data_IF_607551334521
#
_entry.id   IF_607551334521
#
_cell.length_a   1.000
_cell.length_b   1.000
_cell.length_c   1.000
_cell.angle_alpha   90.00
_cell.angle_beta   90.00
_cell.angle_gamma   90.00
#
_symmetry.space_group_name_H-M   'P 1'
#
loop_
_entity.id
_entity.type
_entity.pdbx_description
1 polymer ?
#
# COMPACT_ATOMS: atom_id res chain seq x y z
N UNK A 1 24.60 12.20 -8.60
CA UNK A 1 22.90 12.10 -8.34
C UNK A 1 22.57 10.73 -8.77
N UNK A 2 21.64 10.73 -8.01
CA UNK A 2 20.88 9.33 -7.66
C UNK A 2 20.34 9.03 -9.06
N UNK A 3 20.72 7.72 -9.50
CA UNK A 3 19.83 7.21 -10.71
C UNK A 3 18.26 7.33 -10.57
N UNK A 4 17.62 7.58 -11.74
CA UNK A 4 15.89 7.49 -11.41
C UNK A 4 15.96 5.92 -10.47
N UNK A 5 16.20 5.06 -10.63
CA UNK A 5 16.29 3.86 -10.60
C UNK A 5 16.27 3.82 -8.79
N UNK A 6 17.25 4.62 -8.50
CA UNK A 6 17.18 4.58 -6.95
C UNK A 6 16.26 5.60 -6.32
N UNK A 7 15.99 6.64 -7.20
CA UNK A 7 14.54 7.46 -6.82
C UNK A 7 13.66 6.47 -6.64
N UNK A 8 13.12 5.90 -7.49
CA UNK A 8 11.78 4.89 -7.43
C UNK A 8 11.91 4.27 -6.40
N UNK A 9 13.09 3.63 -5.61
CA UNK A 9 13.16 2.49 -5.37
C UNK A 9 13.00 3.26 -3.81
N UNK A 10 13.52 4.19 -3.32
CA UNK A 10 13.68 5.31 -2.47
C UNK A 10 12.06 5.14 -2.04
N UNK A 11 11.31 6.46 -3.56
CA UNK A 11 10.04 6.73 -3.08
C UNK A 11 9.10 5.68 -2.71
N UNK A 12 9.22 3.93 -3.82
CA UNK A 12 8.46 3.14 -3.29
C UNK A 12 8.24 2.39 -1.94
N UNK A 13 10.01 2.20 -1.64
CA UNK A 13 10.02 2.00 0.28
C UNK A 13 9.42 2.60 1.42
N UNK A 14 9.31 4.41 0.84
CA UNK A 14 8.50 5.62 1.91
C UNK A 14 6.84 5.33 1.47
N UNK A 15 6.74 4.54 0.57
CA UNK A 15 5.22 4.68 0.74
C UNK A 15 4.43 3.40 1.88
N UNK A 16 5.26 2.11 1.99
CA UNK A 16 4.70 1.13 2.54
C UNK A 16 5.89 1.09 4.64
N UNK A 17 7.07 1.93 4.16
CA UNK A 17 7.76 2.19 5.51
C UNK A 17 7.15 3.24 6.02
N UNK A 18 7.73 3.89 7.35
CA UNK A 18 7.74 5.28 7.27
C UNK A 18 9.05 5.74 7.00
N UNK A 19 9.51 5.56 5.92
CA UNK A 19 10.91 6.16 5.54
C UNK A 19 10.67 7.94 5.29
N UNK A 20 11.42 8.47 5.43
CA UNK A 20 11.16 10.40 5.14
C UNK A 20 11.61 9.97 3.50
N UNK A 21 11.12 10.80 2.56
CA UNK A 21 11.34 10.98 1.12
C UNK A 21 11.36 12.56 0.83
N UNK A 22 12.05 13.15 1.32
CA UNK A 22 12.26 14.59 1.31
C UNK A 22 12.49 15.21 -0.43
N UNK A 23 13.56 14.36 -0.62
CA UNK A 23 14.65 15.16 -2.20
C UNK A 23 13.50 14.88 -2.94
N UNK A 24 12.40 13.78 -3.02
CA UNK A 24 11.91 13.58 -4.19
C UNK A 24 10.01 14.29 -4.12
N UNK A 25 10.04 14.51 -3.09
CA UNK A 25 8.56 15.04 -2.91
C UNK A 25 8.19 16.54 -2.59
N UNK A 26 9.44 17.14 -2.47
CA UNK A 26 9.43 18.58 -2.31
C UNK A 26 8.94 19.17 -3.17
N UNK A 27 8.12 20.06 -3.03
CA UNK A 27 7.39 20.83 -4.18
C UNK A 27 6.83 22.07 -3.12
N UNK A 28 7.18 23.62 -3.60
CA UNK A 28 6.37 24.72 -3.26
C UNK A 28 5.21 24.40 -2.76
N UNK A 29 4.98 24.97 -1.43
CA UNK A 29 3.45 25.01 -1.30
C UNK A 29 2.59 24.01 -0.52
N UNK A 30 4.08 22.90 -0.33
CA UNK A 30 2.95 21.20 0.07
C UNK A 30 4.79 20.60 0.98
N UNK A 31 4.24 20.80 2.25
CA UNK A 31 4.82 19.77 2.86
C UNK A 31 5.26 18.03 2.18
N UNK A 32 6.68 17.75 2.07
CA UNK A 32 6.89 16.03 1.60
C UNK A 32 5.89 15.08 2.45
N UNK A 33 5.85 15.15 3.59
CA UNK A 33 5.41 14.21 4.30
C UNK A 33 3.58 13.85 3.85
N UNK A 34 3.41 15.04 3.78
CA UNK A 34 1.48 15.54 3.68
C UNK A 34 1.74 14.64 1.65
N UNK A 35 2.26 15.20 1.12
CA UNK A 35 2.65 14.53 -0.81
C UNK A 35 2.39 13.25 -0.41
N UNK A 36 3.64 12.38 0.48
CA UNK A 36 3.36 11.31 0.83
C UNK A 36 2.34 10.48 1.42
N UNK A 37 1.95 10.96 2.63
CA UNK A 37 0.47 10.44 2.86
C UNK A 37 -0.92 10.42 1.50
N UNK A 38 -0.67 11.61 1.09
CA UNK A 38 -2.06 11.20 -0.47
C UNK A 38 -1.47 9.90 -0.99
N UNK A 39 -0.11 9.35 -1.25
CA UNK A 39 0.35 8.55 -1.63
C UNK A 39 -0.05 6.98 -1.49
N UNK A 40 0.46 7.04 -0.24
CA UNK A 40 0.28 6.25 0.71
C UNK A 40 -1.43 5.80 1.28
N UNK A 41 -2.49 6.83 1.04
CA UNK A 41 -3.71 6.33 1.68
C UNK A 41 -4.15 5.69 -0.36
N UNK A 42 -3.63 6.37 -1.65
CA UNK A 42 -4.01 5.73 -2.24
C UNK A 42 -3.78 4.51 -2.63
N UNK A 43 -2.15 3.66 -2.24
CA UNK A 43 -1.79 2.50 -2.27
C UNK A 43 -2.95 1.73 -1.28
N UNK A 44 -2.96 2.01 0.27
CA UNK A 44 -3.99 1.25 1.14
C UNK A 44 -5.63 1.53 0.23
N UNK A 45 -5.83 2.23 -0.22
CA UNK A 45 -7.38 2.20 -1.04
C UNK A 45 -6.61 1.11 -1.68
N UNK A 46 -6.53 1.23 -2.86
CA UNK A 46 -6.14 0.51 -4.27
C UNK A 46 -5.56 -1.12 -3.44
N UNK A 47 -5.25 -1.23 -2.40
CA UNK A 47 -4.81 -2.71 -2.26
C UNK A 47 -6.15 -3.46 -1.53
N UNK A 48 -7.04 -2.70 -0.82
CA UNK A 48 -8.19 -2.74 -0.39
C UNK A 48 -8.85 -3.07 -0.99
N UNK A 49 -9.41 -2.34 -2.20
CA UNK A 49 -10.02 -2.89 -3.14
C UNK A 49 -10.02 -3.90 -3.65
N UNK A 50 -8.90 -3.92 -4.36
CA UNK A 50 -7.79 -5.12 -4.73
C UNK A 50 -8.51 -6.73 -3.99
N UNK A 51 -8.12 -6.62 -2.84
CA UNK A 51 -8.25 -8.06 -1.69
C UNK A 51 -9.99 -8.27 -1.19
N UNK A 52 -10.84 -7.16 -1.80
CA UNK A 52 -12.52 -7.13 -1.54
C UNK A 52 -12.74 -7.78 -3.20
N UNK A 53 -11.81 -7.41 -4.28
CA UNK A 53 -12.43 -8.08 -5.05
C UNK A 53 -12.03 -9.47 -5.49
N UNK A 54 -10.98 -10.07 -4.83
CA UNK A 54 -10.86 -11.23 -5.20
C UNK A 54 -10.95 -12.38 -3.89
N UNK A 55 -11.53 -11.30 -2.83
CA UNK A 55 -12.04 -11.77 -1.42
C UNK A 55 -13.70 -11.51 -1.35
N UNK A 56 -14.52 -11.37 -2.24
CA UNK A 56 -16.10 -10.38 -1.68
C UNK A 56 -16.83 -11.51 -0.77
N UNK A 57 -16.41 -12.95 -0.75
CA UNK A 57 -17.30 -14.14 -0.02
C UNK A 57 -16.82 -13.30 1.78
N UNK A 58 -15.37 -13.25 1.59
CA UNK A 58 -14.85 -13.01 3.25
C UNK A 58 -15.59 -11.77 3.76
N UNK A 59 -15.89 -10.78 2.80
CA UNK A 59 -15.99 -9.76 3.49
C UNK A 59 -17.39 -10.00 3.70
N UNK A 60 -18.37 -10.22 3.36
CA UNK A 60 -19.66 -10.56 3.75
C UNK A 60 -19.61 -11.22 4.68
N UNK A 61 -19.26 -12.77 4.90
CA UNK A 61 -18.87 -13.76 6.16
C UNK A 61 -18.48 -12.61 7.54
N UNK A 62 -17.00 -11.72 7.37
CA UNK A 62 -16.60 -11.04 8.36
C UNK A 62 -17.04 -9.49 9.00
N UNK A 63 -18.00 -8.90 7.54
CA UNK A 63 -18.32 -7.85 7.81
C UNK A 63 -17.16 -6.76 7.27
N UNK A 64 -18.17 -5.61 6.64
CA UNK A 64 -16.66 -4.93 6.01
C UNK A 64 -15.31 -4.08 6.64
N UNK A 65 -16.23 -3.86 8.44
CA UNK A 65 -15.50 -3.30 9.18
C UNK A 65 -13.80 -3.94 9.73
N UNK A 66 -14.26 -5.24 9.76
CA UNK A 66 -13.81 -6.93 9.91
C UNK A 66 -12.46 -6.92 8.83
N UNK A 67 -13.26 -6.72 7.92
CA UNK A 67 -12.26 -6.85 6.46
C UNK A 67 -11.21 -5.73 6.26
N UNK A 68 -11.63 -4.86 6.70
CA UNK A 68 -10.86 -3.58 6.24
C UNK A 68 -9.95 -3.66 7.08
N UNK A 69 -9.95 -3.64 8.41
CA UNK A 69 -8.84 -3.85 9.71
C UNK A 69 -7.97 -5.10 8.76
N UNK A 70 -8.46 -6.20 8.47
CA UNK A 70 -7.27 -7.53 8.27
C UNK A 70 -6.78 -7.44 7.16
N UNK A 71 -7.36 -6.19 6.53
CA UNK A 71 -6.69 -6.07 4.88
C UNK A 71 -5.52 -4.72 5.52
N UNK A 72 -6.10 -3.94 5.64
CA UNK A 72 -4.48 -3.12 6.57
C UNK A 72 -3.56 -3.65 7.06
N UNK A 73 -4.02 -4.44 8.06
CA UNK A 73 -3.03 -5.24 8.42
C UNK A 73 -2.08 -5.98 7.54
N UNK A 74 -2.36 -6.81 6.20
CA UNK A 74 -2.16 -7.33 5.27
C UNK A 74 -1.38 -6.68 4.42
N UNK A 75 -1.62 -5.74 4.21
CA UNK A 75 -0.94 -4.60 3.29
C UNK A 75 0.15 -4.23 3.83
N UNK A 76 0.22 -3.71 5.36
CA UNK A 76 1.42 -3.44 6.21
C UNK A 76 2.60 -4.11 6.68
N UNK A 77 2.40 -5.38 5.66
CA UNK A 77 3.22 -6.42 6.11
C UNK A 77 3.79 -7.31 5.03
N UNK A 78 2.91 -7.46 3.94
CA UNK A 78 2.56 -8.09 2.39
C UNK A 78 2.93 -7.20 1.59
N UNK A 79 4.45 -6.65 1.42
CA UNK A 79 4.70 -5.66 0.50
C UNK A 79 4.55 -6.34 -1.11
N UNK A 80 3.82 -5.57 -2.23
CA UNK A 80 3.45 -5.70 -2.98
C UNK A 80 5.59 -5.89 -4.12
N UNK A 81 5.65 -7.25 -4.38
CA UNK A 81 7.52 -7.31 -4.98
C UNK A 81 7.09 -6.43 -6.64
N UNK A 82 5.65 -6.48 -7.02
CA UNK A 82 5.95 -5.94 -8.62
C UNK A 82 4.60 -5.30 -8.85
N UNK A 83 4.35 -4.07 -9.53
CA UNK A 83 3.25 -3.67 -10.12
C UNK A 83 2.48 -3.89 -10.78
N UNK A 84 2.31 -5.87 -10.54
CA UNK A 84 1.06 -6.34 -10.81
C UNK A 84 -0.17 -6.76 -10.05
N UNK A 85 -1.07 -6.18 -10.07
CA UNK A 85 -2.17 -5.03 -9.16
C UNK A 85 -2.81 -7.05 -8.96
N UNK A 86 -2.94 -7.74 -10.32
CA UNK A 86 -3.82 -8.55 -10.26
C UNK A 86 -3.03 -10.53 -9.52
N UNK A 87 -1.43 -10.06 -8.68
CA UNK A 87 -1.26 -10.97 -7.79
C UNK A 87 -1.34 -10.84 -6.33
N UNK A 88 -1.88 -9.39 -6.58
CA UNK A 88 -1.69 -9.23 -4.72
C UNK A 88 -2.75 -9.19 -3.89
N UNK A 89 -2.17 -9.88 -2.54
CA UNK A 89 -3.49 -10.82 -1.96
C UNK A 89 -3.00 -12.44 -2.03
N UNK A 90 -2.60 -12.60 -3.00
CA UNK A 90 -1.45 -14.33 -2.79
C UNK A 90 -0.89 -14.09 -1.02
N UNK A 91 -1.78 -15.09 -0.21
CA UNK A 91 -1.22 -15.29 1.20
C UNK A 91 -2.50 -14.91 1.99
N UNK A 92 -3.35 -14.17 1.26
CA UNK A 92 -4.30 -13.30 1.97
C UNK A 92 -5.40 -14.11 3.08
N UNK A 93 -5.43 -15.35 2.24
CA UNK A 93 -5.93 -16.67 2.87
C UNK A 93 -5.51 -17.49 4.09
N UNK A 94 -3.85 -17.57 3.85
CA UNK A 94 -3.07 -17.95 4.75
C UNK A 94 -3.01 -17.18 5.80
N UNK A 95 -3.03 -16.26 5.58
CA UNK A 95 -3.29 -14.52 7.22
C UNK A 95 -4.35 -14.58 7.67
N UNK A 96 -5.22 -14.96 7.14
CA UNK A 96 -6.14 -15.08 8.26
C UNK A 96 -6.54 -16.07 8.90
N UNK A 97 -5.80 -17.30 9.11
CA UNK A 97 -5.77 -18.17 9.91
C UNK A 97 -5.10 -18.19 11.12
#
# INVERSE_FOLDING_TARGET
>A
MHSLRDQQRTFAASLLASAHCDAILARPGMDADARLGIYRNNVFSNYREALRAVYPVIERLVGSEFFRHAADRFIATHESVNGYLHRFGEGFADFLQ
#
